data_IF_325920167501
#
_entry.id   IF_325920167501
#
_cell.length_a   1.000
_cell.length_b   1.000
_cell.length_c   1.000
_cell.angle_alpha   90.00
_cell.angle_beta   90.00
_cell.angle_gamma   90.00
#
_symmetry.space_group_name_H-M   'P 1'
#
loop_
_entity.id
_entity.type
_entity.pdbx_description
1 polymer ?
#
# COMPACT_ATOMS: atom_id res chain seq x y z
N UNK A 1 20.81 -12.98 -18.80
CA UNK A 1 21.48 -12.06 -18.22
C UNK A 1 20.46 -10.40 -17.91
N UNK A 2 19.66 -10.63 -16.71
CA UNK A 2 18.59 -9.26 -16.37
C UNK A 2 19.48 -8.66 -15.38
N UNK A 3 19.72 -7.16 -15.34
CA UNK A 3 20.64 -6.09 -14.59
C UNK A 3 19.31 -5.78 -13.96
N UNK A 4 18.94 -6.40 -13.18
CA UNK A 4 17.08 -6.27 -11.98
C UNK A 4 18.20 -5.69 -10.46
N UNK A 5 18.94 -4.72 -10.16
CA UNK A 5 19.46 -4.40 -9.08
C UNK A 5 17.80 -3.64 -8.65
N UNK A 6 17.06 -4.13 -8.27
CA UNK A 6 15.49 -4.12 -7.56
C UNK A 6 15.71 -3.38 -6.10
N UNK A 7 16.20 -2.67 -5.88
CA UNK A 7 16.52 -2.19 -4.33
C UNK A 7 15.24 -2.06 -3.71
N UNK A 8 15.21 -3.02 -2.91
CA UNK A 8 13.54 -3.67 -2.25
C UNK A 8 13.49 -2.81 -0.60
N UNK A 9 14.51 -1.66 -0.02
CA UNK A 9 15.11 -1.21 1.05
C UNK A 9 14.00 -0.62 1.20
N UNK A 10 13.81 0.31 2.78
CA UNK A 10 12.68 1.45 2.64
C UNK A 10 12.98 2.55 1.97
N UNK A 11 13.77 3.00 1.09
CA UNK A 11 13.56 3.58 -0.31
C UNK A 11 13.27 3.14 -1.42
N UNK A 12 13.42 1.94 -1.90
CA UNK A 12 12.95 1.87 -3.12
C UNK A 12 11.80 2.47 -3.72
N UNK A 13 11.78 2.26 -5.41
CA UNK A 13 11.07 3.40 -5.94
C UNK A 13 9.39 2.77 -6.23
N UNK A 14 9.06 2.60 -5.15
CA UNK A 14 7.37 1.70 -4.85
C UNK A 14 6.41 2.54 -5.52
N UNK A 15 6.80 3.98 -5.72
CA UNK A 15 6.26 4.65 -6.38
C UNK A 15 6.17 4.75 -8.25
N UNK A 16 7.21 4.44 -8.29
CA UNK A 16 7.46 4.03 -9.66
C UNK A 16 6.84 2.83 -10.21
N UNK A 17 6.95 1.58 -9.69
CA UNK A 17 6.77 0.84 -9.94
C UNK A 17 5.26 0.86 -9.79
N UNK A 18 4.47 1.43 -8.70
CA UNK A 18 2.71 1.31 -8.91
C UNK A 18 2.17 2.15 -10.31
N UNK A 19 3.22 3.74 -10.79
CA UNK A 19 2.76 3.80 -11.80
C UNK A 19 3.25 2.86 -12.98
N UNK A 20 4.58 1.65 -13.04
CA UNK A 20 4.54 1.03 -14.24
C UNK A 20 3.05 0.70 -14.09
N UNK A 21 2.65 -0.40 -13.09
CA UNK A 21 2.03 -1.41 -13.38
C UNK A 21 0.30 -0.94 -13.91
N UNK A 22 0.03 0.71 -12.67
CA UNK A 22 -0.72 1.02 -13.37
C UNK A 22 -1.04 1.35 -14.72
N UNK A 23 0.00 1.84 -15.70
CA UNK A 23 0.23 1.74 -16.99
C UNK A 23 0.08 0.70 -18.16
N UNK A 24 -0.17 -0.82 -17.36
CA UNK A 24 -0.16 -1.87 -17.82
C UNK A 24 -2.08 -2.10 -18.64
N UNK A 25 -2.80 -2.38 -19.88
CA UNK A 25 -3.27 -2.57 -20.10
C UNK A 25 -4.16 -3.86 -19.44
N UNK A 26 -5.42 -3.69 -18.84
CA UNK A 26 -6.09 -4.52 -17.68
C UNK A 26 -5.47 -4.96 -15.66
N UNK A 27 -4.78 -4.13 -15.69
CA UNK A 27 -4.17 -3.97 -14.74
C UNK A 27 -5.03 -2.71 -13.93
N UNK A 28 -6.17 -2.92 -12.56
CA UNK A 28 -6.64 -2.01 -12.39
C UNK A 28 -6.18 -1.75 -11.20
N UNK A 29 -6.44 -0.34 -10.55
CA UNK A 29 -6.12 -0.15 -9.42
C UNK A 29 -6.09 -1.21 -8.23
N UNK A 30 -6.91 -1.80 -7.78
CA UNK A 30 -7.29 -3.03 -7.00
C UNK A 30 -5.91 -3.97 -6.74
N UNK A 31 -5.75 -4.79 -8.39
CA UNK A 31 -4.64 -5.12 -8.56
C UNK A 31 -3.21 -5.01 -8.48
N UNK A 32 -2.98 -3.18 -8.50
CA UNK A 32 -1.46 -2.59 -8.34
C UNK A 32 -1.84 -2.76 -6.72
N UNK A 33 -2.61 -2.41 -6.36
CA UNK A 33 -2.59 -2.58 -4.42
C UNK A 33 -2.22 -3.33 -3.51
N UNK A 34 -2.64 -4.93 -4.46
CA UNK A 34 -2.47 -6.34 -4.13
C UNK A 34 -1.15 -6.91 -4.45
N UNK A 35 -0.41 -6.78 -5.66
CA UNK A 35 0.79 -6.80 -6.15
C UNK A 35 1.78 -5.76 -5.52
N UNK A 36 1.46 -4.56 -4.74
CA UNK A 36 2.54 -3.74 -4.02
C UNK A 36 2.51 -4.06 -2.61
N UNK A 37 0.76 -4.64 -1.92
CA UNK A 37 1.34 -5.04 -0.81
C UNK A 37 2.08 -6.95 -0.65
N UNK A 38 1.72 -7.56 -1.45
CA UNK A 38 2.18 -8.79 -1.56
C UNK A 38 3.46 -9.26 -1.98
N UNK A 39 4.28 -8.44 -3.10
CA UNK A 39 5.02 -8.72 -4.05
C UNK A 39 6.42 -7.76 -3.10
N UNK A 40 5.76 -6.45 -2.35
CA UNK A 40 7.10 -5.61 -2.54
C UNK A 40 7.54 -5.10 -0.87
N UNK A 41 7.19 -5.76 -0.54
CA UNK A 41 6.74 -5.84 1.58
C UNK A 41 6.65 -4.37 1.95
N UNK A 42 6.19 -3.50 1.17
CA UNK A 42 6.00 -2.10 1.33
C UNK A 42 5.30 -1.37 2.13
N UNK A 43 6.28 -1.30 3.67
CA UNK A 43 5.57 -1.24 4.83
C UNK A 43 4.70 0.04 4.89
N UNK A 44 4.48 0.72 3.76
CA UNK A 44 3.77 2.40 3.43
C UNK A 44 2.39 1.29 2.71
N UNK A 45 2.27 -0.13 2.57
CA UNK A 45 1.64 0.18 1.58
C UNK A 45 0.01 -0.27 2.18
N UNK A 46 -1.04 0.62 1.84
CA UNK A 46 -2.31 1.71 2.32
C UNK A 46 -3.51 1.87 1.22
N UNK A 47 -4.24 1.38 1.19
CA UNK A 47 -5.35 1.45 0.53
C UNK A 47 -6.62 1.74 1.32
N UNK A 48 -7.36 3.28 1.03
CA UNK A 48 -8.29 3.69 1.94
C UNK A 48 -9.56 2.51 1.58
N UNK A 49 -9.79 2.00 -0.14
CA UNK A 49 -10.51 0.98 -0.22
C UNK A 49 -10.74 -0.05 0.28
N UNK A 50 -9.48 -0.87 0.85
CA UNK A 50 -9.44 -2.25 1.23
C UNK A 50 -10.35 -2.40 2.16
N UNK A 51 -11.45 -3.63 2.24
CA UNK A 51 -12.55 -3.65 3.64
C UNK A 51 -11.99 -4.27 4.92
N UNK A 52 -10.55 -4.51 5.06
CA UNK A 52 -10.13 -4.84 6.15
C UNK A 52 -9.71 -3.44 7.04
N UNK A 53 -8.93 -2.65 6.27
CA UNK A 53 -8.79 -1.08 6.60
C UNK A 53 -10.07 -0.58 6.80
N UNK A 54 -10.95 -0.74 6.06
CA UNK A 54 -12.42 0.26 6.20
C UNK A 54 -13.20 -0.29 7.35
N UNK A 55 -12.79 -1.71 7.94
CA UNK A 55 -13.61 -2.40 8.80
C UNK A 55 -12.59 -2.14 10.25
N UNK A 56 -11.11 -1.80 9.81
CA UNK A 56 -10.26 -1.42 11.30
C UNK A 56 -10.94 -0.16 11.35
N UNK A 57 -11.22 1.18 10.51
CA UNK A 57 -11.65 2.54 10.61
C UNK A 57 -12.71 2.73 10.97
N UNK A 58 -13.64 1.59 10.71
CA UNK A 58 -14.83 1.83 11.78
C UNK A 58 -14.98 1.15 13.14
N UNK A 59 -14.52 0.33 13.47
CA UNK A 59 -14.16 -0.23 14.73
C UNK A 59 -13.39 1.01 15.67
N UNK A 60 -12.49 2.24 14.90
CA UNK A 60 -11.85 3.19 15.49
C UNK A 60 -12.81 4.41 15.71
N UNK A 61 -14.06 4.41 14.72
CA UNK A 61 -14.57 5.58 14.86
C UNK A 61 -14.33 6.78 13.78
N UNK A 62 -13.03 6.28 12.99
CA UNK A 62 -12.31 7.14 11.78
C UNK A 62 -13.39 7.25 10.80
N UNK A 63 -13.43 8.55 10.27
CA UNK A 63 -13.97 8.96 9.30
C UNK A 63 -13.70 9.86 8.38
N UNK A 64 -12.29 10.16 8.58
CA UNK A 64 -10.93 10.60 7.49
C UNK A 64 -9.82 9.48 7.45
N UNK A 65 -10.22 8.58 7.01
CA UNK A 65 -9.11 7.50 7.29
C UNK A 65 -7.90 8.02 6.25
N UNK A 66 -7.86 8.21 5.44
CA UNK A 66 -6.91 8.94 4.62
C UNK A 66 -6.16 10.00 5.30
N UNK A 67 -6.76 11.09 5.53
CA UNK A 67 -6.03 11.85 6.55
C UNK A 67 -5.25 11.27 8.20
N UNK A 68 -6.14 10.46 8.43
CA UNK A 68 -5.60 9.62 9.56
C UNK A 68 -4.29 9.36 9.45
N UNK A 69 -4.55 8.22 8.39
CA UNK A 69 -3.45 7.15 8.12
C UNK A 69 -2.18 8.07 7.49
N UNK A 70 -2.31 9.39 7.30
CA UNK A 70 -0.41 10.24 7.15
C UNK A 70 0.21 10.25 7.94
N UNK A 71 -0.50 10.15 9.41
CA UNK A 71 0.47 10.54 10.56
C UNK A 71 1.07 8.70 10.71
N UNK A 72 0.63 7.65 10.24
CA UNK A 72 1.32 6.23 10.32
C UNK A 72 2.34 5.90 9.50
N UNK A 73 2.46 7.11 7.96
CA UNK A 73 3.72 6.62 7.36
C UNK A 73 5.39 6.85 8.22
N UNK A 74 6.33 5.77 7.81
CA UNK A 74 6.28 5.14 6.28
C UNK A 74 5.63 3.74 6.75
N UNK A 75 4.90 3.62 7.80
CA UNK A 75 4.40 2.26 8.27
C UNK A 75 3.10 1.65 8.45
N UNK A 76 2.57 2.67 7.18
CA UNK A 76 0.76 2.72 7.31
C UNK A 76 0.21 0.95 7.51
N UNK A 77 0.73 -0.02 6.60
CA UNK A 77 0.52 -1.55 6.47
C UNK A 77 0.71 -2.23 7.83
N UNK A 78 1.47 -1.91 8.86
CA UNK A 78 1.43 -2.32 10.33
C UNK A 78 0.46 -1.53 11.20
N UNK A 79 0.72 -0.24 10.82
CA UNK A 79 -0.70 -0.13 11.53
C UNK A 79 -1.86 -0.11 11.78
N UNK A 80 -2.49 -0.56 10.50
CA UNK A 80 -3.68 -1.38 10.22
C UNK A 80 -3.87 -3.31 10.51
N UNK A 81 -2.70 -3.47 10.52
CA UNK A 81 -2.59 -4.68 11.13
C UNK A 81 -2.38 -4.75 12.49
N UNK A 82 -1.71 -3.75 13.31
CA UNK A 82 -2.07 -3.88 14.45
C UNK A 82 -3.64 -3.25 14.92
N UNK A 83 -4.20 -2.57 14.61
CA UNK A 83 -5.62 -1.60 14.72
C UNK A 83 -6.76 -2.79 14.00
N UNK A 84 -6.32 -3.74 13.44
CA UNK A 84 -7.64 -5.03 12.73
C UNK A 84 -7.92 -5.92 14.46
#
# INVERSE_FOLDING_TARGET
MADGEVDLGAGGDWVRVRAQLAALPGIEAPTVEAIAKRALGDPDAFSAADPVVRRAARKLGLTALPTHSAAWRPWRAYAVQYLS
#
